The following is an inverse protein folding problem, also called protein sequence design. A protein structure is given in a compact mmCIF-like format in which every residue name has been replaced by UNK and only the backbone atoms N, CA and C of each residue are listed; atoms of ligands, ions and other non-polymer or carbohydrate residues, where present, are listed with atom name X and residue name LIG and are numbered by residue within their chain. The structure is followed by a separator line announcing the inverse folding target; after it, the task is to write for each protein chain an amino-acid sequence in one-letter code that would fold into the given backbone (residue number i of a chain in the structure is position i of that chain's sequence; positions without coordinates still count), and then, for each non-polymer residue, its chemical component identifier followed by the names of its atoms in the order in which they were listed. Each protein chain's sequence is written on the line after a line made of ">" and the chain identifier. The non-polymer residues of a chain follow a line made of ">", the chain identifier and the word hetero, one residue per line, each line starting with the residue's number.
data_IF_263545706866
#
_entry.id   IF_263545706866
#
_cell.length_a   1.000
_cell.length_b   1.000
_cell.length_c   1.000
_cell.angle_alpha   90.00
_cell.angle_beta   90.00
_cell.angle_gamma   90.00
#
_symmetry.space_group_name_H-M   'P 1'
#
loop_
_entity.id
_entity.type
_entity.pdbx_description
1 polymer ?
#
# COMPACT_ATOMS: atom_id res chain seq x y z
N UNK A 1 -5.59 -13.17 -41.80
CA UNK A 1 -6.03 -13.50 -40.63
C UNK A 1 -5.74 -12.06 -40.10
N UNK A 2 -7.17 -12.23 -39.60
CA UNK A 2 -7.63 -10.83 -38.86
C UNK A 2 -7.30 -10.26 -37.34
N UNK A 3 -6.58 -9.88 -36.83
CA UNK A 3 -5.38 -9.91 -35.77
C UNK A 3 -6.61 -8.80 -35.34
N UNK A 4 -7.80 -9.16 -34.23
CA UNK A 4 -8.84 -8.22 -34.29
C UNK A 4 -8.30 -6.80 -32.95
N UNK A 5 -8.31 -5.41 -33.31
CA UNK A 5 -7.98 -4.51 -32.84
C UNK A 5 -6.79 -4.45 -31.62
N UNK A 6 -5.88 -5.57 -31.52
CA UNK A 6 -5.12 -5.25 -30.01
C UNK A 6 -3.79 -5.76 -30.42
N UNK A 7 -3.10 -5.52 -30.47
CA UNK A 7 -1.62 -5.79 -30.49
C UNK A 7 -1.30 -6.56 -29.43
N UNK A 8 -0.87 -7.99 -29.93
CA UNK A 8 -0.32 -9.10 -28.93
C UNK A 8 0.77 -8.45 -28.46
N UNK A 9 0.00 -8.63 -26.81
CA UNK A 9 1.09 -8.31 -25.51
C UNK A 9 -0.04 -6.94 -24.87
N UNK A 10 -0.97 -6.45 -25.46
CA UNK A 10 -1.54 -5.38 -25.11
C UNK A 10 -2.42 -5.72 -23.21
N UNK A 11 -2.37 -6.78 -23.40
CA UNK A 11 -3.16 -7.49 -21.77
C UNK A 11 -2.03 -7.49 -21.08
N UNK A 12 -0.91 -8.17 -21.61
CA UNK A 12 0.24 -8.00 -20.81
C UNK A 12 0.74 -6.98 -20.56
N UNK A 13 1.13 -6.11 -21.27
CA UNK A 13 1.66 -4.26 -20.60
C UNK A 13 0.50 -3.94 -19.74
N UNK A 14 -0.43 -4.05 -19.54
CA UNK A 14 -1.47 -4.12 -18.66
C UNK A 14 -1.43 -4.33 -17.66
N UNK A 15 -1.34 -5.71 -17.72
CA UNK A 15 -0.69 -6.52 -16.29
C UNK A 15 0.36 -6.06 -15.62
N UNK A 16 1.14 -6.24 -16.03
CA UNK A 16 2.48 -5.32 -15.60
C UNK A 16 2.74 -3.96 -15.10
N UNK A 17 1.79 -2.87 -15.34
CA UNK A 17 1.49 -1.67 -14.90
C UNK A 17 0.92 -1.94 -13.37
N UNK A 18 -0.82 -2.53 -14.07
CA UNK A 18 -1.10 -2.37 -12.45
C UNK A 18 -0.28 -3.35 -11.25
N UNK A 19 0.23 -3.98 -11.70
CA UNK A 19 1.43 -4.98 -10.82
C UNK A 19 2.46 -3.90 -10.28
N UNK A 20 3.22 -3.10 -11.30
CA UNK A 20 3.83 -1.83 -10.66
C UNK A 20 3.39 -0.68 -10.27
N UNK A 21 2.38 -0.58 -10.00
CA UNK A 21 1.34 0.48 -9.71
C UNK A 21 1.31 0.05 -8.21
N UNK A 22 0.47 -1.35 -8.34
CA UNK A 22 0.61 -2.08 -6.81
C UNK A 22 2.36 -2.15 -5.75
N UNK A 23 3.02 -2.13 -6.33
CA UNK A 23 4.29 -2.35 -6.05
C UNK A 23 4.75 -1.13 -5.31
N UNK A 24 4.85 -0.17 -6.67
CA UNK A 24 5.25 1.39 -6.01
C UNK A 24 4.36 1.87 -4.82
N UNK A 25 3.07 1.50 -4.29
CA UNK A 25 2.37 2.33 -3.77
C UNK A 25 2.75 1.15 -2.44
N UNK A 26 2.81 0.01 -2.56
CA UNK A 26 3.25 -0.72 -1.35
C UNK A 26 4.79 -0.61 -0.83
N UNK A 27 5.50 0.06 -1.67
CA UNK A 27 6.91 0.75 -1.42
C UNK A 27 6.69 1.63 -0.37
N UNK A 28 5.99 3.01 -0.88
CA UNK A 28 5.68 4.08 -0.36
C UNK A 28 5.29 3.94 1.00
N UNK A 29 4.62 3.17 1.09
CA UNK A 29 3.88 2.82 2.72
C UNK A 29 4.76 2.26 3.64
N UNK A 30 6.43 2.39 3.27
CA UNK A 30 7.45 1.55 4.05
C UNK A 30 7.84 2.92 4.71
N UNK A 31 7.54 3.10 5.52
CA UNK A 31 8.98 4.05 6.80
C UNK A 31 10.28 4.07 6.42
N UNK A 32 10.79 5.06 6.28
CA UNK A 32 12.47 5.74 6.19
C UNK A 32 12.63 6.48 7.65
N UNK A 33 13.95 6.19 8.23
CA UNK A 33 14.21 7.05 9.31
C UNK A 33 14.53 5.73 10.40
N UNK A 34 14.31 6.59 11.33
CA UNK A 34 14.89 6.10 13.09
C UNK A 34 13.53 5.81 13.50
N UNK A 35 13.20 4.78 13.95
CA UNK A 35 12.17 4.12 15.03
C UNK A 35 12.33 4.32 16.31
N UNK A 36 10.36 5.07 16.33
CA UNK A 36 10.40 5.33 18.12
C UNK A 36 10.80 4.30 19.41
N UNK A 37 11.03 4.38 19.96
CA UNK A 37 10.94 3.91 21.53
C UNK A 37 9.75 3.26 22.15
N UNK A 38 9.03 4.38 22.20
CA UNK A 38 7.45 4.64 22.31
C UNK A 38 6.30 4.92 21.47
N UNK A 39 5.30 3.66 21.74
CA UNK A 39 3.95 3.76 20.37
C UNK A 39 3.71 5.46 20.85
N UNK A 40 3.56 6.22 19.74
CA UNK A 40 2.45 7.45 19.73
C UNK A 40 1.11 7.48 20.13
N UNK A 41 0.56 6.03 20.04
CA UNK A 41 -0.59 6.30 20.69
C UNK A 41 -1.07 5.50 22.29
N UNK A 42 0.08 5.00 22.66
CA UNK A 42 -0.14 3.97 23.76
C UNK A 42 0.76 4.48 25.02
N UNK A 43 1.74 4.80 24.61
CA UNK A 43 2.95 5.33 25.29
C UNK A 43 3.54 4.28 25.34
N UNK A 44 3.48 2.81 25.17
CA UNK A 44 4.09 1.30 25.19
C UNK A 44 5.34 1.05 25.00
N UNK A 45 6.41 0.68 25.62
CA UNK A 45 7.85 0.25 24.67
C UNK A 45 7.14 -0.41 23.57
N UNK A 46 8.34 0.33 22.42
CA UNK A 46 8.38 -0.87 21.48
C UNK A 46 9.60 -1.51 21.28
N UNK A 47 9.19 -2.99 21.23
CA UNK A 47 10.31 -3.90 21.01
C UNK A 47 11.54 -3.35 20.22
N UNK A 48 13.14 -3.45 20.65
CA UNK A 48 14.18 -3.21 20.05
C UNK A 48 14.09 -4.22 18.30
N UNK A 49 13.56 -5.80 18.38
CA UNK A 49 13.33 -6.45 17.76
C UNK A 49 12.86 -6.18 16.26
N UNK A 50 11.22 -5.12 17.10
CA UNK A 50 10.61 -4.42 16.13
C UNK A 50 11.53 -3.38 14.87
N UNK A 51 11.66 -2.61 15.92
CA UNK A 51 12.30 -1.25 15.33
C UNK A 51 13.79 -2.03 14.39
N UNK A 52 14.54 -2.98 14.78
CA UNK A 52 15.38 -3.53 13.87
C UNK A 52 14.38 -4.09 12.07
N UNK A 53 13.21 -4.45 12.76
CA UNK A 53 12.57 -5.06 11.73
C UNK A 53 11.95 -4.47 10.64
N UNK A 54 11.25 -3.51 11.26
CA UNK A 54 11.20 -2.42 10.55
C UNK A 54 11.49 -0.77 10.76
N UNK A 55 12.25 -0.05 9.80
CA UNK A 55 12.72 1.02 10.14
C UNK A 55 11.32 2.56 10.33
N UNK A 56 11.56 3.38 11.11
CA UNK A 56 10.78 4.09 11.02
C UNK A 56 9.18 4.19 11.68
N UNK A 57 9.29 2.71 12.33
CA UNK A 57 8.16 2.09 13.32
C UNK A 57 7.67 3.11 14.23
N UNK A 58 6.76 3.67 14.34
CA UNK A 58 5.82 4.72 15.19
C UNK A 58 5.06 4.34 16.20
N UNK A 59 4.11 2.78 15.58
CA UNK A 59 3.51 2.17 17.08
C UNK A 59 3.62 1.22 17.07
N UNK A 60 2.73 0.94 18.35
CA UNK A 60 3.10 -0.79 18.84
C UNK A 60 2.27 -1.73 18.49
N UNK A 61 2.98 -3.03 18.81
CA UNK A 61 2.19 -4.14 17.68
C UNK A 61 0.62 -4.42 17.53
N UNK A 62 -0.40 -3.86 18.66
CA UNK A 62 -1.68 -3.90 18.70
C UNK A 62 -2.21 -2.57 18.22
N UNK A 63 -1.60 -1.35 18.55
CA UNK A 63 -1.83 -0.05 17.52
C UNK A 63 -1.98 -0.51 15.86
N UNK A 64 -0.81 -1.09 15.65
CA UNK A 64 -0.40 -0.88 14.54
C UNK A 64 -1.69 -2.21 13.77
N UNK A 65 -2.22 -3.24 14.83
CA UNK A 65 -2.95 -4.27 14.23
C UNK A 65 -4.53 -3.73 14.31
N UNK A 66 -4.69 -3.13 15.19
CA UNK A 66 -5.97 -2.15 15.16
C UNK A 66 -6.37 -1.01 14.02
N UNK A 67 -5.08 -0.11 13.68
CA UNK A 67 -4.98 0.72 12.33
C UNK A 67 -4.83 -0.32 11.00
N UNK A 68 -4.82 -1.18 11.12
CA UNK A 68 -4.62 -2.39 9.73
C UNK A 68 -5.52 -2.90 9.83
N UNK A 69 -6.76 -3.49 10.81
CA UNK A 69 -8.10 -4.04 10.73
C UNK A 69 -8.86 -2.90 10.21
N UNK A 70 -9.33 -1.57 10.63
CA UNK A 70 -9.34 -0.56 9.72
C UNK A 70 -9.29 -0.06 8.82
N UNK A 71 -8.05 -0.41 7.90
CA UNK A 71 -7.49 -0.01 7.10
C UNK A 71 -7.75 -0.97 5.95
N UNK A 72 -8.05 -2.20 6.22
CA UNK A 72 -8.48 -3.22 5.46
C UNK A 72 -9.76 -3.06 4.73
N UNK A 73 -10.51 -2.13 4.93
CA UNK A 73 -11.59 -1.91 3.75
C UNK A 73 -11.07 -0.87 2.76
N UNK A 74 -10.67 -1.72 1.40
CA UNK A 74 -10.01 -1.33 -0.01
C UNK A 74 -11.46 -0.23 -0.20
N UNK A 75 -11.75 0.57 -0.64
CA UNK A 75 -12.64 1.34 -1.20
C UNK A 75 -11.80 1.45 -2.38
N UNK A 76 -12.21 0.54 -3.69
CA UNK A 76 -11.82 -0.05 -4.57
C UNK A 76 -12.30 1.25 -5.90
N UNK A 77 -11.57 2.42 -5.87
CA UNK A 77 -11.71 3.98 -6.66
C UNK A 77 -11.18 3.14 -7.82
N UNK A 78 -12.03 2.90 -9.23
CA UNK A 78 -11.59 2.74 -9.96
C UNK A 78 -10.35 2.82 -10.70
N UNK A 79 -9.96 4.10 -10.56
CA UNK A 79 -9.34 5.05 -11.08
C UNK A 79 -8.84 4.65 -12.93
N UNK A 80 -9.42 3.90 -13.58
CA UNK A 80 -9.17 3.89 -14.76
C UNK A 80 -10.90 3.98 -15.51
N UNK A 81 -11.93 4.11 -14.60
CA UNK A 81 -13.11 5.18 -15.28
C UNK A 81 -12.87 6.73 -15.31
N UNK A 82 -13.51 7.17 -16.12
CA UNK A 82 -13.39 8.53 -16.05
C UNK A 82 -13.04 9.29 -15.30
N UNK A 83 -12.93 10.32 -14.51
CA UNK A 83 -12.45 11.27 -13.37
C UNK A 83 -14.06 11.67 -13.21
N UNK A 84 -14.64 11.77 -13.92
CA UNK A 84 -16.22 12.12 -13.95
C UNK A 84 -17.08 11.21 -13.56
N UNK A 85 -17.04 9.81 -13.72
CA UNK A 85 -17.54 8.95 -13.25
C UNK A 85 -17.29 8.19 -12.01
N UNK A 86 -16.51 9.08 -11.20
CA UNK A 86 -15.91 8.60 -10.17
C UNK A 86 -15.98 9.75 -8.71
N UNK A 87 -16.49 10.84 -9.14
CA UNK A 87 -16.70 11.89 -8.36
C UNK A 87 -17.43 12.36 -8.22
N UNK A 88 -18.66 11.41 -8.19
CA UNK A 88 -20.17 12.14 -7.48
C UNK A 88 -20.28 11.73 -6.07
#
# INVERSE_FOLDING_TARGET
>A
MAVGWSRDGAVQDQIEANVADAVKLARSRLGSGESLAHCEQCEAEIPAARRKAIPGVRLCVSCQAELEKRQAIPTGYNRRGSKDSQLK
#
